data_IF_471183794547
#
_entry.id   IF_471183794547
#
_cell.length_a   1.000
_cell.length_b   1.000
_cell.length_c   1.000
_cell.angle_alpha   90.00
_cell.angle_beta   90.00
_cell.angle_gamma   90.00
#
_symmetry.space_group_name_H-M   'P 1'
#
loop_
_entity.id
_entity.type
_entity.pdbx_description
1 polymer ?
#
# COMPACT_ATOMS: atom_id res chain seq x y z
N UNK A 1 -8.91 -15.50 6.83
CA UNK A 1 -10.09 -15.96 7.20
C UNK A 1 -10.98 -16.82 7.62
N UNK A 2 -11.93 -17.42 7.85
CA UNK A 2 -12.40 -18.51 7.96
C UNK A 2 -13.66 -18.58 7.24
N UNK A 3 -13.88 -19.75 6.53
CA UNK A 3 -15.16 -20.08 5.65
C UNK A 3 -16.79 -19.71 6.52
N UNK A 4 -16.56 -20.41 7.72
CA UNK A 4 -17.75 -20.07 8.34
C UNK A 4 -18.42 -18.77 8.75
N UNK A 5 -16.76 -18.25 8.73
CA UNK A 5 -17.25 -16.27 9.07
C UNK A 5 -17.44 -15.86 7.83
N UNK A 6 -16.83 -15.84 6.29
CA UNK A 6 -17.37 -15.96 5.29
C UNK A 6 -18.93 -15.58 5.01
N UNK A 7 -19.32 -17.02 5.56
CA UNK A 7 -20.70 -17.59 5.21
C UNK A 7 -21.71 -16.57 6.02
N UNK A 8 -21.32 -16.34 7.18
CA UNK A 8 -22.18 -14.99 8.06
C UNK A 8 -22.36 -13.83 7.77
N UNK A 9 -21.29 -13.61 6.84
CA UNK A 9 -21.65 -12.35 6.45
C UNK A 9 -22.45 -11.73 5.71
N UNK A 10 -23.17 -10.48 5.80
CA UNK A 10 -24.03 -10.27 5.03
C UNK A 10 -23.70 -9.63 3.81
N UNK A 11 -24.60 -9.15 3.19
CA UNK A 11 -24.35 -8.40 1.86
C UNK A 11 -23.25 -6.77 1.48
N UNK A 12 -23.74 -6.14 2.59
CA UNK A 12 -22.80 -4.95 3.37
C UNK A 12 -21.56 -5.05 3.69
N UNK A 13 -21.37 -5.87 4.57
CA UNK A 13 -20.12 -6.63 4.79
C UNK A 13 -19.43 -7.26 3.90
N UNK A 14 -20.05 -7.93 3.23
CA UNK A 14 -19.32 -8.79 1.90
C UNK A 14 -18.96 -7.60 1.18
N UNK A 15 -19.58 -6.72 0.94
CA UNK A 15 -19.24 -5.63 -0.50
C UNK A 15 -18.04 -4.76 0.33
N UNK A 16 -18.27 -4.68 1.25
CA UNK A 16 -17.41 -3.80 2.03
C UNK A 16 -16.19 -4.26 2.16
N UNK A 17 -15.76 -5.32 3.11
CA UNK A 17 -14.84 -6.13 3.11
C UNK A 17 -13.99 -6.64 1.81
N UNK A 18 -14.88 -6.84 0.68
CA UNK A 18 -14.22 -7.14 -0.53
C UNK A 18 -13.68 -5.62 -1.09
N UNK A 19 -14.28 -4.37 -1.31
CA UNK A 19 -13.62 -3.40 -1.33
C UNK A 19 -12.17 -3.04 -0.78
N UNK A 20 -12.04 -2.45 0.27
CA UNK A 20 -11.23 -2.86 1.56
C UNK A 20 -10.32 -3.78 0.94
N UNK A 21 -10.20 -4.81 0.73
CA UNK A 21 -9.40 -6.11 0.31
C UNK A 21 -8.81 -5.60 -0.92
N UNK A 22 -9.56 -5.13 -1.81
CA UNK A 22 -9.28 -4.21 -2.87
C UNK A 22 -8.44 -3.31 -3.32
N UNK A 23 -8.44 -2.30 -1.85
CA UNK A 23 -7.47 -1.53 -1.45
C UNK A 23 -8.43 -0.46 -1.68
N UNK A 24 -9.51 -0.21 -1.80
CA UNK A 24 -10.45 1.12 -1.40
C UNK A 24 -10.85 1.04 -0.19
N UNK A 25 -10.41 2.54 0.42
CA UNK A 25 -10.65 3.11 1.75
C UNK A 25 -12.17 3.90 1.54
N UNK A 26 -12.40 2.66 2.90
CA UNK A 26 -13.80 2.90 3.40
C UNK A 26 -14.46 2.93 4.63
N UNK A 27 -15.20 3.65 5.04
CA UNK A 27 -16.10 3.19 6.76
C UNK A 27 -17.30 2.78 6.19
N UNK A 28 -17.89 1.93 7.08
CA UNK A 28 -19.11 1.55 7.47
C UNK A 28 -19.90 1.91 9.09
N UNK A 29 -21.41 2.13 8.44
CA UNK A 29 -22.06 3.10 9.62
C UNK A 29 -23.59 2.20 9.64
N UNK A 30 -23.44 1.27 9.97
CA UNK A 30 -24.82 0.27 10.02
C UNK A 30 -24.74 -0.22 8.61
N UNK A 31 -25.83 -0.03 7.75
CA UNK A 31 -25.98 -0.60 6.30
C UNK A 31 -24.86 0.51 5.17
N UNK A 32 -24.53 1.60 6.02
CA UNK A 32 -24.15 2.33 4.80
C UNK A 32 -22.74 2.40 4.72
N UNK A 33 -21.81 2.37 3.63
CA UNK A 33 -20.61 2.22 3.21
C UNK A 33 -20.55 3.69 2.35
N UNK A 34 -19.42 4.31 2.93
CA UNK A 34 -18.93 5.83 2.83
C UNK A 34 -17.65 5.71 2.40
N UNK A 35 -17.18 5.70 1.10
CA UNK A 35 -15.44 6.03 -0.13
C UNK A 35 -14.92 7.02 0.71
N UNK A 36 -13.81 6.97 2.02
CA UNK A 36 -13.49 8.06 2.17
C UNK A 36 -12.94 9.09 1.12
N UNK A 37 -12.47 10.16 1.97
CA UNK A 37 -11.40 11.22 0.78
C UNK A 37 -10.63 10.89 0.45
N UNK A 38 -9.71 9.94 1.15
CA UNK A 38 -8.17 8.65 0.56
C UNK A 38 -8.45 8.55 -0.30
N UNK A 39 -9.62 7.96 -1.12
CA UNK A 39 -9.85 7.92 -2.66
C UNK A 39 -9.31 8.92 -3.55
N UNK A 40 -9.51 8.78 -4.81
CA UNK A 40 -10.10 9.55 -6.09
C UNK A 40 -11.15 9.62 -6.41
N UNK A 41 -11.50 10.79 -7.49
CA UNK A 41 -12.95 10.57 -7.78
C UNK A 41 -12.85 9.67 -8.82
N UNK A 42 -11.64 9.41 -9.74
CA UNK A 42 -11.77 8.13 -10.28
C UNK A 42 -12.02 7.29 -9.68
N UNK A 43 -11.37 6.31 -8.46
CA UNK A 43 -11.66 5.43 -7.41
C UNK A 43 -13.61 5.46 -7.54
N UNK A 44 -13.90 6.51 -7.06
CA UNK A 44 -15.16 6.48 -6.59
C UNK A 44 -16.33 6.00 -7.98
N UNK A 45 -15.72 6.42 -9.18
CA UNK A 45 -16.46 6.00 -10.68
C UNK A 45 -16.29 5.04 -10.76
N UNK A 46 -15.10 4.17 -10.25
CA UNK A 46 -14.73 2.81 -10.78
C UNK A 46 -15.30 1.91 -10.13
N UNK A 47 -15.84 2.11 -8.62
CA UNK A 47 -16.28 1.55 -7.78
C UNK A 47 -17.48 1.07 -8.57
N UNK A 48 -18.35 2.38 -8.15
CA UNK A 48 -19.93 2.43 -8.96
C UNK A 48 -19.63 1.68 -10.19
N UNK A 49 -18.75 1.88 -10.94
CA UNK A 49 -18.92 1.11 -12.61
C UNK A 49 -18.93 -0.56 -12.30
N UNK A 50 -17.97 -0.95 -11.24
CA UNK A 50 -17.91 -2.20 -10.75
C UNK A 50 -18.61 -2.93 -10.16
N UNK A 51 -19.50 -2.18 -9.06
CA UNK A 51 -20.87 -2.85 -8.63
C UNK A 51 -21.86 -2.62 -9.48
N UNK A 52 -22.28 -1.82 -10.88
CA UNK A 52 -22.77 -2.15 -11.93
C UNK A 52 -22.76 -3.17 -12.42
N UNK A 53 -21.85 -3.22 -12.80
CA UNK A 53 -20.99 -4.75 -13.64
C UNK A 53 -20.84 -5.97 -13.54
N UNK A 54 -21.30 -6.01 -12.06
CA UNK A 54 -21.82 -7.23 -11.36
C UNK A 54 -23.01 -7.04 -10.97
N UNK A 55 -23.65 -6.92 -11.56
CA UNK A 55 -25.34 -6.37 -11.21
C UNK A 55 -25.10 -6.29 -9.63
N UNK A 56 -24.71 -5.83 -8.32
CA UNK A 56 -24.67 -6.01 -7.54
C UNK A 56 -26.04 -4.44 -6.84
N UNK A 57 -26.64 -4.47 -6.40
CA UNK A 57 -28.00 -3.61 -6.14
C UNK A 57 -27.68 -2.94 -5.30
N UNK A 58 -27.42 -1.51 -5.45
CA UNK A 58 -27.13 -0.45 -4.56
C UNK A 58 -27.91 0.95 -4.86
N UNK A 59 -27.92 1.39 -3.97
CA UNK A 59 -28.73 2.92 -3.67
C UNK A 59 -27.44 3.89 -2.98
N UNK A 60 -27.22 4.90 -4.21
CA UNK A 60 -25.83 5.61 -3.68
C UNK A 60 -27.08 6.81 -3.53
N UNK A 61 -26.28 7.33 -2.29
CA UNK A 61 -27.00 8.59 -1.33
C UNK A 61 -26.67 9.67 -1.17
N UNK A 62 -25.17 9.95 -1.73
CA UNK A 62 -24.16 11.13 -2.03
C UNK A 62 -23.43 10.02 -3.33
N UNK A 63 -22.38 11.22 -3.43
CA UNK A 63 -21.47 10.52 -4.67
C UNK A 63 -20.40 9.73 -4.20
N UNK A 64 -20.21 9.67 -3.17
CA UNK A 64 -19.44 8.84 -2.20
C UNK A 64 -19.97 7.59 -1.47
N UNK A 65 -20.80 7.56 -1.05
CA UNK A 65 -21.72 6.86 0.15
C UNK A 65 -22.80 6.14 -1.06
N UNK A 66 -23.06 4.87 0.07
CA UNK A 66 -23.82 3.73 -0.82
C UNK A 66 -24.57 2.71 0.09
N UNK A 67 -25.67 1.93 -0.08
CA UNK A 67 -26.36 1.09 0.41
C UNK A 67 -26.20 -0.02 -0.36
N UNK A 68 -25.80 -1.49 0.11
CA UNK A 68 -26.32 -2.47 -0.40
C UNK A 68 -27.75 -3.36 -0.58
N UNK A 69 -28.55 -3.26 -1.70
CA UNK A 69 -30.39 -3.27 -1.44
C UNK A 69 -30.72 -4.69 -1.32
N UNK A 70 -29.77 -5.81 -1.08
CA UNK A 70 -29.75 -7.13 -0.86
C UNK A 70 -29.22 -7.57 0.32
N UNK A 71 -29.99 -8.61 1.28
CA UNK A 71 -29.11 -8.98 2.07
C UNK A 71 -28.21 -9.82 2.61
N UNK A 72 -28.01 -10.65 1.27
CA UNK A 72 -27.34 -11.60 1.41
C UNK A 72 -26.64 -11.49 -0.79
N UNK A 73 -25.54 -12.06 -0.08
CA UNK A 73 -24.70 -11.72 -1.63
C UNK A 73 -23.48 -13.14 -2.12
N UNK A 74 -23.42 -13.66 -2.97
CA UNK A 74 -22.55 -14.70 -3.02
C UNK A 74 -20.97 -14.88 -2.66
N UNK A 75 -20.48 -15.74 -2.55
CA UNK A 75 -19.60 -15.70 -2.31
C UNK A 75 -18.13 -15.47 -3.37
N UNK A 76 -19.16 -15.95 -4.71
CA UNK A 76 -18.47 -15.45 -5.88
C UNK A 76 -18.54 -13.80 -6.61
N UNK A 77 -19.32 -12.87 -5.76
CA UNK A 77 -19.31 -11.63 -6.29
C UNK A 77 -18.57 -11.39 -5.47
N UNK A 78 -18.11 -11.55 -4.32
CA UNK A 78 -17.38 -11.20 -3.11
C UNK A 78 -15.57 -11.08 -3.96
N UNK A 79 -15.53 -12.29 -4.31
CA UNK A 79 -14.26 -13.15 -5.28
C UNK A 79 -14.49 -11.86 -6.51
N UNK A 80 -15.42 -11.96 -6.85
CA UNK A 80 -15.31 -11.06 -8.63
C UNK A 80 -14.53 -8.87 -8.11
N UNK A 81 -15.27 -9.00 -6.88
CA UNK A 81 -14.58 -7.64 -6.60
C UNK A 81 -13.41 -7.97 -6.59
N UNK A 82 -13.13 -9.17 -5.09
CA UNK A 82 -11.34 -8.65 -4.87
C UNK A 82 -10.65 -9.01 -5.90
N UNK A 83 -11.28 -9.82 -7.22
CA UNK A 83 -10.10 -10.16 -8.11
C UNK A 83 -10.50 -9.73 -9.75
N UNK A 84 -10.45 -8.46 -9.62
CA UNK A 84 -10.96 -7.36 -10.64
C UNK A 84 -9.88 -7.29 -11.35
N UNK A 85 -9.57 -7.55 -12.25
CA UNK A 85 -7.92 -7.24 -13.15
C UNK A 85 -7.80 -5.80 -13.34
N UNK A 86 -6.75 -5.60 -12.72
CA UNK A 86 -5.94 -4.31 -12.87
C UNK A 86 -5.36 -3.94 -14.34
N UNK A 87 -4.40 -2.73 -14.12
CA UNK A 87 -3.07 -2.70 -15.66
C UNK A 87 -1.56 -3.26 -14.49
N UNK A 88 -1.10 -3.58 -15.30
CA UNK A 88 0.21 -3.14 -14.94
C UNK A 88 0.54 -1.79 -15.46
N UNK A 89 1.72 -1.64 -13.83
CA UNK A 89 1.99 -0.14 -14.17
C UNK A 89 1.30 1.26 -14.80
N UNK A 90 0.77 1.58 -13.76
CA UNK A 90 -0.77 2.80 -14.19
C UNK A 90 0.03 3.94 -14.31
N UNK A 91 1.27 4.28 -13.83
CA UNK A 91 2.27 5.87 -13.68
C UNK A 91 3.28 5.90 -14.08
N UNK A 92 3.29 6.82 -14.97
CA UNK A 92 4.36 7.31 -15.62
C UNK A 92 5.43 8.05 -14.82
N UNK A 93 6.55 7.52 -14.84
CA UNK A 93 7.68 8.64 -14.40
C UNK A 93 8.43 9.93 -15.06
N UNK A 94 8.42 10.84 -13.88
CA UNK A 94 9.47 11.73 -14.46
C UNK A 94 10.54 11.51 -13.30
N UNK A 95 12.15 12.48 -13.78
CA UNK A 95 13.04 12.05 -13.23
C UNK A 95 13.00 13.39 -11.75
N UNK A 96 12.20 13.90 -11.35
CA UNK A 96 11.96 14.59 -10.65
C UNK A 96 11.58 13.72 -8.79
N UNK A 97 11.01 13.00 -8.88
CA UNK A 97 10.33 12.38 -8.31
C UNK A 97 11.52 11.14 -7.31
N UNK A 98 12.48 11.61 -8.02
CA UNK A 98 13.69 10.20 -7.71
C UNK A 98 14.52 11.25 -6.79
N UNK A 99 14.33 12.90 -6.65
CA UNK A 99 15.10 13.82 -6.26
C UNK A 99 15.12 14.22 -4.09
N UNK A 100 16.01 14.43 -3.37
CA UNK A 100 15.82 14.18 -2.19
C UNK A 100 14.49 14.97 -2.05
N UNK A 101 14.08 16.36 -2.73
CA UNK A 101 13.15 17.16 -2.77
C UNK A 101 12.03 16.60 -2.67
N UNK A 102 11.79 15.80 -3.24
CA UNK A 102 10.37 15.28 -3.89
C UNK A 102 10.01 14.41 -2.57
N UNK A 103 11.45 13.23 -1.69
CA UNK A 103 11.46 12.83 -0.60
C UNK A 103 10.71 13.44 0.58
N UNK A 104 11.71 14.54 0.57
CA UNK A 104 11.04 15.45 2.04
C UNK A 104 10.08 16.05 2.24
N UNK A 105 9.71 16.42 0.91
CA UNK A 105 8.46 17.47 0.93
C UNK A 105 7.33 16.82 0.72
N UNK A 106 6.97 15.15 0.01
CA UNK A 106 5.81 14.72 -0.12
C UNK A 106 5.46 14.49 1.34
N UNK A 107 4.45 15.28 1.51
CA UNK A 107 3.87 13.98 2.71
C UNK A 107 2.75 12.92 2.76
N UNK A 108 1.93 12.75 1.22
CA UNK A 108 1.74 11.36 1.11
C UNK A 108 2.43 10.90 0.02
N UNK A 109 2.39 9.72 -0.49
CA UNK A 109 2.38 9.06 -1.90
C UNK A 109 1.73 9.74 -2.84
N UNK A 110 1.54 9.11 -4.28
CA UNK A 110 0.82 9.54 -5.43
C UNK A 110 -0.53 8.86 -4.90
N UNK A 111 -1.34 9.63 -5.35
CA UNK A 111 -2.56 9.05 -5.74
C UNK A 111 -3.17 7.84 -6.77
N UNK A 112 -3.41 6.48 -6.46
CA UNK A 112 -3.13 5.26 -7.69
C UNK A 112 -4.78 4.69 -7.31
N UNK A 113 -5.26 4.53 -8.10
CA UNK A 113 -6.43 4.15 -8.70
C UNK A 113 -6.69 2.58 -7.92
N UNK A 114 -7.22 1.95 -6.88
CA UNK A 114 -7.36 0.69 -6.86
C UNK A 114 -7.51 -0.25 -7.24
N UNK A 115 -8.66 0.13 -8.51
CA UNK A 115 -9.05 -0.87 -9.67
C UNK A 115 -8.09 -0.98 -10.54
N UNK A 116 -7.03 0.15 -10.66
CA UNK A 116 -5.67 0.08 -11.80
C UNK A 116 -4.61 -0.79 -11.22
N UNK A 117 -4.68 -1.25 -10.03
CA UNK A 117 -3.64 -1.87 -9.34
C UNK A 117 -3.71 -3.60 -9.61
N UNK A 118 -2.82 -4.31 -9.31
CA UNK A 118 -2.90 -5.53 -9.42
C UNK A 118 -3.32 -5.86 -7.96
N UNK A 119 -4.77 -7.13 -8.20
CA UNK A 119 -5.75 -6.88 -7.06
C UNK A 119 -5.19 -7.38 -5.80
N UNK A 120 -4.20 -8.87 -5.62
CA UNK A 120 -3.34 -8.99 -4.20
C UNK A 120 -2.19 -8.23 -3.90
N UNK A 121 -2.07 -6.63 -4.62
CA UNK A 121 -1.16 -5.63 -4.23
C UNK A 121 -1.59 -4.38 -3.70
N UNK A 122 -3.07 -3.84 -4.53
CA UNK A 122 -3.54 -2.56 -4.27
C UNK A 122 -3.93 -2.00 -3.27
N UNK A 123 -4.32 -3.01 -2.11
CA UNK A 123 -4.32 -2.49 -0.53
C UNK A 123 -2.78 -2.40 -0.17
N UNK A 124 -2.12 -2.90 0.16
CA UNK A 124 -0.23 -2.39 0.41
C UNK A 124 0.05 -1.08 -0.81
N UNK A 125 0.09 -0.96 -1.63
CA UNK A 125 0.63 -0.18 -2.68
C UNK A 125 -0.12 1.57 -2.13
N UNK A 126 -2.09 1.17 -1.73
CA UNK A 126 -2.29 2.37 -1.43
C UNK A 126 -2.07 2.87 0.19
N UNK A 127 -1.83 2.01 0.95
CA UNK A 127 -1.58 1.84 2.23
C UNK A 127 -0.44 2.43 2.45
N UNK A 128 1.22 2.22 1.48
CA UNK A 128 2.43 2.53 1.19
C UNK A 128 2.76 4.00 1.27
N UNK A 129 1.30 4.38 -0.05
CA UNK A 129 0.85 5.98 -0.50
C UNK A 129 0.61 6.63 0.39
N UNK A 130 -0.73 5.58 1.44
CA UNK A 130 -1.04 6.62 2.41
C UNK A 130 -0.07 6.74 3.36
N UNK A 131 0.87 6.06 3.74
CA UNK A 131 1.70 6.11 5.05
C UNK A 131 3.01 7.39 4.14
N UNK A 132 2.41 7.86 3.32
CA UNK A 132 4.05 8.56 2.43
C UNK A 132 4.90 8.38 2.02
N UNK A 133 5.09 6.92 1.86
CA UNK A 133 5.99 6.07 1.25
C UNK A 133 5.73 5.96 -0.24
N UNK A 134 6.19 7.13 -1.21
CA UNK A 134 5.93 6.95 -2.31
C UNK A 134 6.35 5.85 -3.43
N UNK A 135 4.84 5.58 -3.86
CA UNK A 135 4.45 3.80 -4.17
C UNK A 135 4.50 3.81 -5.55
N UNK A 136 4.59 3.42 -6.47
CA UNK A 136 3.91 3.75 -8.45
C UNK A 136 3.10 2.79 -8.17
N UNK A 137 3.31 1.21 -8.39
CA UNK A 137 2.85 -0.34 -8.34
C UNK A 137 3.22 -1.36 -7.39
N UNK A 138 2.10 -1.96 -7.64
CA UNK A 138 2.92 -4.07 -6.81
C UNK A 138 2.08 -4.87 -8.21
N UNK A 139 3.32 -5.70 -8.37
CA UNK A 139 3.00 -6.99 -8.65
C UNK A 139 2.45 -7.95 -8.15
N UNK A 140 2.08 -9.19 -7.61
CA UNK A 140 2.01 -10.06 -7.03
C UNK A 140 3.06 -11.71 -7.98
N UNK A 141 3.54 -11.26 -8.95
CA UNK A 141 4.66 -12.26 -9.42
C UNK A 141 3.55 -13.26 -10.41
N UNK A 142 2.35 -13.29 -10.32
CA UNK A 142 1.96 -14.23 -10.99
C UNK A 142 1.85 -16.08 -11.43
N UNK A 143 2.14 -16.59 -9.84
CA UNK A 143 2.64 -17.60 -9.47
C UNK A 143 4.12 -18.15 -10.30
N UNK A 144 5.26 -17.39 -10.77
CA UNK A 144 6.15 -17.57 -11.49
C UNK A 144 7.03 -16.65 -11.11
N UNK A 145 7.02 -15.57 -11.15
CA UNK A 145 8.04 -14.54 -11.13
C UNK A 145 7.99 -13.83 -8.81
N UNK A 146 9.09 -13.55 -8.68
CA UNK A 146 8.86 -12.78 -7.18
C UNK A 146 7.52 -11.42 -7.30
N UNK A 147 7.01 -11.85 -6.14
CA UNK A 147 5.84 -10.40 -5.91
C UNK A 147 6.96 -8.97 -5.29
N UNK A 148 6.69 -7.67 -6.19
CA UNK A 148 6.96 -6.87 -5.84
C UNK A 148 6.49 -4.95 -6.03
N UNK A 149 6.85 -4.29 -5.31
CA UNK A 149 6.61 -3.19 -5.45
C UNK A 149 7.66 -2.20 -5.83
N UNK A 150 7.30 -1.09 -6.41
CA UNK A 150 7.80 -0.32 -6.86
C UNK A 150 8.26 0.96 -6.22
N UNK A 151 9.03 1.22 -5.72
CA UNK A 151 8.60 2.55 -5.30
C UNK A 151 9.55 3.90 -6.26
N UNK A 152 9.24 4.93 -5.53
CA UNK A 152 9.83 6.33 -6.29
C UNK A 152 11.20 6.92 -5.71
N UNK A 153 12.05 6.28 -5.83
CA UNK A 153 13.53 6.37 -5.55
C UNK A 153 14.52 5.23 -4.54
N UNK A 154 15.71 5.63 -4.16
CA UNK A 154 16.46 4.85 -3.39
C UNK A 154 15.38 5.52 -1.73
N UNK A 155 15.64 6.87 -1.43
CA UNK A 155 14.75 7.77 -0.52
C UNK A 155 13.62 6.66 0.19
N UNK A 156 13.03 6.26 -0.73
CA UNK A 156 11.32 5.87 -0.33
C UNK A 156 11.54 4.40 0.03
N UNK A 157 12.87 3.68 -0.78
CA UNK A 157 13.41 2.09 -0.42
C UNK A 157 14.06 2.28 1.69
N UNK A 158 14.82 3.41 1.75
CA UNK A 158 15.40 3.20 2.91
C UNK A 158 14.47 3.69 3.70
N UNK A 159 13.40 4.91 3.37
CA UNK A 159 12.54 4.83 4.68
C UNK A 159 11.74 3.97 4.85
N UNK A 160 11.36 3.31 3.64
CA UNK A 160 10.24 1.74 4.18
C UNK A 160 11.17 0.88 4.56
N UNK A 161 12.57 0.40 4.88
CA UNK A 161 13.37 -0.34 5.64
C UNK A 161 13.63 0.33 6.64
N UNK A 162 13.61 1.33 6.96
CA UNK A 162 13.54 2.08 8.73
C UNK A 162 11.85 1.42 9.10
N UNK A 163 10.59 1.95 8.37
CA UNK A 163 9.34 2.12 8.72
C UNK A 163 9.11 0.31 9.10
N UNK A 164 9.62 -0.99 8.27
CA UNK A 164 9.49 -1.98 8.59
C UNK A 164 9.73 -2.31 9.97
N UNK A 165 11.69 -1.91 10.02
CA UNK A 165 11.88 -2.04 11.46
C UNK A 165 11.26 -1.68 12.89
N UNK A 166 10.18 -0.33 12.15
CA UNK A 166 9.72 0.37 13.41
C UNK A 166 8.62 -0.52 13.56
N UNK A 167 7.56 -0.94 12.88
CA UNK A 167 5.93 -1.06 12.51
C UNK A 167 5.92 -2.64 12.42
N UNK A 168 6.50 -3.29 11.73
CA UNK A 168 6.98 -4.89 11.26
C UNK A 168 6.92 -5.41 12.12
N UNK A 169 7.73 -5.57 12.85
CA UNK A 169 8.85 -6.42 13.75
C UNK A 169 7.62 -7.34 14.49
N UNK A 170 6.53 -7.40 14.44
CA UNK A 170 5.34 -8.65 15.30
C UNK A 170 4.49 -8.84 14.47
N UNK A 171 4.84 -8.52 12.82
CA UNK A 171 4.15 -9.13 11.79
C UNK A 171 4.46 -10.44 11.60
N UNK A 172 4.09 -11.69 11.97
CA UNK A 172 3.61 -12.76 10.94
C UNK A 172 3.78 -13.15 9.77
N UNK A 173 4.60 -12.68 9.27
CA UNK A 173 4.94 -12.58 7.59
C UNK A 173 5.36 -13.87 7.31
N UNK A 174 4.52 -14.60 6.18
CA UNK A 174 5.12 -15.89 5.22
C UNK A 174 6.01 -15.84 4.45
N UNK A 175 6.41 -14.67 3.94
CA UNK A 175 7.74 -14.20 3.28
C UNK A 175 8.47 -13.33 3.98
N UNK A 176 9.48 -13.25 3.26
CA UNK A 176 10.71 -12.14 3.79
C UNK A 176 10.56 -11.23 2.78
N UNK A 177 10.09 -9.81 2.83
CA UNK A 177 10.39 -8.91 1.73
C UNK A 177 11.46 -7.70 1.98
N UNK A 178 12.37 -7.47 1.00
CA UNK A 178 13.37 -7.20 1.15
C UNK A 178 13.17 -6.05 0.18
N UNK A 179 14.20 -4.43 0.53
CA UNK A 179 14.56 -3.25 -0.23
C UNK A 179 15.76 -3.95 -1.29
N UNK A 180 15.23 -4.03 -2.25
CA UNK A 180 16.44 -3.67 -3.57
C UNK A 180 16.76 -2.58 -4.27
N UNK A 181 17.77 -2.06 -4.02
CA UNK A 181 18.31 -0.63 -4.28
C UNK A 181 19.18 -0.71 -5.88
N UNK A 182 19.39 0.57 -6.46
CA UNK A 182 19.61 0.94 -7.96
C UNK A 182 19.52 0.41 -8.73
N UNK A 183 17.98 0.02 -9.18
CA UNK A 183 16.86 -0.42 -9.74
C UNK A 183 16.79 0.85 -11.15
N UNK A 184 16.05 0.63 -11.72
CA UNK A 184 15.30 2.14 -12.94
C UNK A 184 14.36 2.73 -11.83
N UNK A 185 13.46 2.18 -11.14
CA UNK A 185 12.43 2.94 -10.14
C UNK A 185 13.48 3.84 -9.04
N UNK A 186 14.90 3.42 -8.99
CA UNK A 186 15.66 3.72 -7.46
C UNK A 186 15.73 2.28 -6.47
N UNK A 187 14.15 2.23 -6.18
CA UNK A 187 13.84 1.26 -5.41
C UNK A 187 12.76 0.69 -5.39
N UNK A 188 12.81 -1.34 -5.03
CA UNK A 188 12.08 -2.11 -4.83
C UNK A 188 11.81 -2.75 -3.81
N UNK A 189 10.50 -3.26 -3.35
CA UNK A 189 9.97 -4.25 -2.28
C UNK A 189 9.83 -5.42 -2.90
N UNK A 190 10.67 -6.66 -2.14
CA UNK A 190 10.56 -7.73 -3.25
C UNK A 190 10.66 -8.97 -2.43
N UNK A 191 9.38 -9.52 -2.23
CA UNK A 191 9.26 -10.54 -1.81
C UNK A 191 10.09 -12.15 -2.09
N UNK A 192 10.95 -12.64 -1.07
CA UNK A 192 11.89 -13.94 -1.38
C UNK A 192 11.36 -14.87 -0.39
N UNK A 193 11.57 -16.22 -0.89
CA UNK A 193 10.83 -17.55 -0.52
C UNK A 193 12.42 -18.28 -0.42
N UNK A 194 12.12 -19.17 0.32
CA UNK A 194 13.31 -20.33 0.19
C UNK A 194 13.20 -20.81 -1.28
N UNK A 195 14.25 -21.67 -2.45
CA UNK A 195 14.36 -21.75 -3.16
C UNK A 195 13.80 -23.19 -3.62
N UNK A 196 13.29 -24.37 -2.58
CA UNK A 196 12.03 -24.93 -3.08
C UNK A 196 10.53 -25.17 -2.98
N UNK A 197 10.10 -23.80 -2.51
CA UNK A 197 8.95 -23.23 -2.35
C UNK A 197 8.58 -23.05 -3.26
N UNK A 198 6.82 -23.02 -3.83
CA UNK A 198 6.31 -21.93 -4.49
C UNK A 198 5.47 -21.13 -4.47
N UNK A 199 5.67 -20.04 -5.12
CA UNK A 199 4.62 -18.87 -4.48
C UNK A 199 3.24 -19.27 -4.49
N UNK A 200 2.40 -18.88 -3.27
CA UNK A 200 0.81 -19.43 -2.89
C UNK A 200 0.45 -18.04 -2.84
N UNK A 201 -0.11 -17.08 -3.95
CA UNK A 201 -1.01 -15.84 -3.77
C UNK A 201 -1.71 -15.88 -2.52
N UNK A 202 -2.34 -16.96 -1.80
CA UNK A 202 -3.21 -16.62 -0.94
C UNK A 202 -1.99 -16.28 0.60
N UNK A 203 -1.11 -16.60 0.38
CA UNK A 203 0.11 -16.73 1.11
C UNK A 203 0.30 -15.10 1.09
N UNK A 204 1.00 -14.52 -0.02
CA UNK A 204 0.90 -13.28 -1.00
C UNK A 204 0.12 -12.20 -0.42
N UNK A 205 -1.13 -12.66 -0.38
CA UNK A 205 -2.24 -11.79 -0.04
C UNK A 205 -2.68 -11.57 1.69
N UNK A 206 -1.60 -12.54 2.09
CA UNK A 206 -2.31 -12.21 3.98
C UNK A 206 -1.03 -11.14 4.26
N UNK A 207 0.27 -11.41 3.59
CA UNK A 207 1.31 -11.00 4.18
C UNK A 207 1.05 -9.39 3.74
N UNK A 208 0.33 -9.11 2.28
CA UNK A 208 0.32 -7.76 2.10
C UNK A 208 -1.23 -7.16 2.78
N UNK A 209 -1.77 -7.41 3.26
CA UNK A 209 -3.02 -7.15 4.47
C UNK A 209 -2.43 -6.91 5.47
N UNK A 210 -1.36 -8.06 6.19
CA UNK A 210 -1.06 -7.78 7.29
C UNK A 210 -0.01 -6.31 7.70
N UNK A 211 0.78 -6.02 6.52
CA UNK A 211 1.62 -4.98 6.13
C UNK A 211 0.39 -3.64 5.80
N UNK A 212 -0.13 -3.31 5.37
CA UNK A 212 -0.98 -2.66 4.66
C UNK A 212 -1.89 -2.38 5.96
N UNK A 213 -2.24 -3.25 6.78
CA UNK A 213 -3.04 -2.57 7.89
C UNK A 213 -2.31 -2.25 8.90
N UNK A 214 -1.01 -2.51 9.46
CA UNK A 214 -0.23 -1.91 10.04
C UNK A 214 0.45 -0.07 9.28
N UNK A 215 0.47 -0.17 8.38
CA UNK A 215 0.75 1.16 7.66
C UNK A 215 -0.47 1.98 7.67
N UNK A 216 -1.91 1.31 7.85
CA UNK A 216 -2.80 2.50 7.91
C UNK A 216 -3.02 2.97 9.64
N UNK A 217 -2.94 1.92 9.95
CA UNK A 217 -2.98 1.95 11.57
C UNK A 217 -2.18 3.43 11.87
N UNK A 218 -1.01 3.20 11.74
CA UNK A 218 0.21 4.32 12.06
C UNK A 218 0.61 5.15 10.67
N UNK A 219 -0.25 5.62 9.78
CA UNK A 219 -0.19 6.19 8.72
C UNK A 219 0.31 7.87 9.13
N UNK A 220 -0.61 8.15 10.16
CA UNK A 220 -0.58 9.27 10.70
C UNK A 220 0.83 9.56 11.27
N UNK A 221 1.54 8.63 12.15
CA UNK A 221 2.62 8.85 13.05
C UNK A 221 3.65 8.82 11.89
N UNK A 222 3.54 7.75 11.06
CA UNK A 222 4.76 7.15 9.91
C UNK A 222 5.21 8.75 9.40
N UNK A 223 4.04 9.12 8.39
CA UNK A 223 3.90 10.99 7.96
C UNK A 223 4.77 11.82 9.47
N UNK A 224 4.30 12.09 9.89
CA UNK A 224 4.91 13.17 10.92
C UNK A 224 6.02 12.42 11.35
N UNK A 225 6.80 11.41 11.24
CA UNK A 225 7.99 11.37 11.65
C UNK A 225 9.41 11.50 10.74
N UNK A 226 8.40 11.23 9.14
CA UNK A 226 9.33 11.87 8.19
C UNK A 226 9.19 12.77 8.41
N UNK A 227 8.67 13.93 8.16
CA UNK A 227 8.00 14.87 8.30
C UNK A 227 9.39 15.76 9.39
N UNK A 228 8.99 15.29 10.46
CA UNK A 228 9.97 16.04 12.23
C UNK A 228 11.56 16.00 11.15
N UNK A 229 12.01 15.21 10.94
CA UNK A 229 13.25 14.16 11.03
C UNK A 229 13.68 14.94 9.57
N UNK A 230 13.72 14.73 8.40
CA UNK A 230 13.54 14.75 6.78
C UNK A 230 13.63 16.26 6.12
N UNK A 231 14.31 17.17 6.37
CA UNK A 231 14.04 18.64 5.61
C UNK A 231 14.85 18.86 4.08
N UNK A 232 14.16 19.17 3.33
CA UNK A 232 14.40 20.15 2.13
C UNK A 232 15.83 21.01 2.02
N UNK A 233 16.13 21.20 3.47
CA UNK A 233 17.51 22.10 3.29
C UNK A 233 18.79 21.28 2.74
N UNK A 234 19.86 23.01 2.37
CA UNK A 234 20.92 22.50 1.45
C UNK A 234 21.63 21.36 2.12
N UNK A 235 21.88 21.23 3.40
CA UNK A 235 22.90 20.77 3.95
C UNK A 235 22.48 19.14 4.14
N UNK A 236 20.77 18.74 4.17
CA UNK A 236 20.27 17.69 4.34
C UNK A 236 20.41 17.16 2.78
N UNK A 237 20.27 18.16 1.91
CA UNK A 237 20.05 17.48 0.53
C UNK A 237 21.76 17.03 -0.18
N UNK A 238 22.46 18.09 0.39
CA UNK A 238 23.63 17.99 -0.52
C UNK A 238 24.19 16.62 0.36
N UNK A 239 24.75 16.46 1.66
CA UNK A 239 24.86 15.05 2.40
C UNK A 239 23.47 13.29 1.55
N UNK A 240 22.71 13.78 1.02
CA UNK A 240 22.13 12.78 0.70
C UNK A 240 22.34 12.18 -0.49
N UNK A 241 22.01 13.74 -1.32
CA UNK A 241 22.33 12.97 -2.68
C UNK A 241 23.64 13.02 -2.90
N UNK A 242 24.86 13.04 -2.25
CA UNK A 242 26.13 12.53 -2.35
C UNK A 242 26.74 11.12 -2.26
N UNK A 243 25.67 10.46 -1.05
CA UNK A 243 25.80 8.56 -0.89
C UNK A 243 24.99 8.47 -1.89
N UNK A 244 24.01 8.63 -2.53
CA UNK A 244 23.05 8.39 -3.42
C UNK A 244 24.38 8.33 -4.68
N UNK A 245 24.60 9.30 -5.41
CA UNK A 245 25.72 9.40 -6.39
C UNK A 245 26.51 8.53 -6.46
N UNK A 246 27.29 8.66 -5.21
CA UNK A 246 28.30 7.37 -4.85
C UNK A 246 27.95 5.68 -4.18
N UNK A 247 26.99 5.98 -4.78
CA UNK A 247 26.43 4.47 -4.59
C UNK A 247 26.23 3.64 -2.78
N UNK A 248 26.45 4.53 -1.72
CA UNK A 248 26.90 4.20 -0.52
C UNK A 248 25.68 4.10 0.27
N UNK A 249 24.94 3.42 -0.26
CA UNK A 249 23.42 2.89 0.55
C UNK A 249 23.17 2.59 1.54
N UNK A 250 24.03 1.81 2.17
CA UNK A 250 24.41 1.65 3.70
C UNK A 250 24.61 2.94 4.82
N UNK A 251 25.44 3.66 3.79
CA UNK A 251 25.40 4.80 5.19
C UNK A 251 24.20 5.71 4.74
N UNK A 252 23.71 5.57 3.84
CA UNK A 252 22.36 6.50 3.45
C UNK A 252 21.44 5.93 4.66
N UNK A 253 21.18 4.88 4.55
CA UNK A 253 20.50 3.68 5.30
C UNK A 253 20.66 4.31 6.79
N UNK A 254 22.02 4.17 7.33
CA UNK A 254 22.31 4.27 8.89
C UNK A 254 22.18 5.51 9.17
N UNK A 255 22.37 6.72 8.07
CA UNK A 255 22.29 8.37 8.30
C UNK A 255 20.70 8.70 8.39
N UNK A 256 19.36 7.89 7.87
CA UNK A 256 18.43 8.31 7.80
C UNK A 256 17.89 7.67 8.94
N UNK A 257 18.55 6.51 9.58
CA UNK A 257 17.92 5.84 10.63
C UNK A 257 18.93 6.60 12.21
N UNK A 258 19.33 7.13 12.24
CA UNK A 258 19.90 7.83 13.25
C UNK A 258 19.09 9.34 13.36
N UNK A 259 18.86 9.68 11.98
CA UNK A 259 18.02 11.17 12.32
C UNK A 259 16.61 10.47 13.22
N UNK A 260 16.04 9.48 12.98
CA UNK A 260 14.84 9.27 13.53
C UNK A 260 14.93 8.65 14.86
N UNK A 261 16.34 7.84 15.48
CA UNK A 261 16.44 7.65 16.58
C UNK A 261 16.14 7.51 18.09
N UNK A 262 16.05 8.96 17.82
CA UNK A 262 15.43 9.53 19.51
C UNK A 262 14.11 9.09 19.29
N UNK A 263 13.44 8.95 18.50
CA UNK A 263 11.67 8.68 18.24
C UNK A 263 11.33 6.92 18.43
N UNK A 264 12.82 6.36 18.06
CA UNK A 264 12.42 4.82 17.90
C UNK A 264 12.71 3.87 19.25
N UNK A 265 13.58 4.87 19.76
CA UNK A 265 13.56 4.42 21.50
C UNK A 265 12.06 4.79 22.10
N UNK A 266 11.38 5.57 22.16
CA UNK A 266 9.88 6.20 22.81
C UNK A 266 9.09 4.87 22.19
N UNK A 267 8.51 4.48 20.49
CA UNK A 267 7.81 3.68 20.14
C UNK A 267 7.84 2.01 20.63
N UNK A 268 9.11 2.15 21.16
CA UNK A 268 9.70 0.37 21.74
C UNK A 268 8.50 0.37 23.44
N UNK A 269 8.48 1.52 23.87
CA UNK A 269 7.86 1.40 25.15
C UNK A 269 6.08 1.40 25.24
#
# INVERSE_FOLDING_TARGET
MNLMKLEMMNATERVAEALKTRGVFLKEKGSIITLTKENTESDIKQVRMLLDKLNIPTLWKSNDSFEVLVNRLPIAAMKSIMHEKGRPFPVQMQDYQFKWRSFAQRRFGIKVNALDLDANMAMFVKSLNLAGITTLAGCNGHHRYSPKVQLSGVYQGMWFSIIQQLYFADLSLRYKWDVHLGVESGALIVAKKPREEKWDMNLIYQDTVQMASALQKHAKEIRELKRTHFKRNKEMKQQAEKMRKEENYSDLFEWMKEKVRGDYAYLKR
#
